data_IF_342755046093
#
_entry.id   IF_342755046093
#
_cell.length_a   1.000
_cell.length_b   1.000
_cell.length_c   1.000
_cell.angle_alpha   90.00
_cell.angle_beta   90.00
_cell.angle_gamma   90.00
#
_symmetry.space_group_name_H-M   'P 1'
#
loop_
_entity.id
_entity.type
_entity.pdbx_description
1 polymer ?
#
# COMPACT_ATOMS: atom_id res chain seq x y z
N UNK A 1 4.18 15.95 8.93
CA UNK A 1 2.91 15.58 8.51
C UNK A 1 2.30 14.28 8.45
N UNK A 2 1.06 14.34 9.15
CA UNK A 2 0.48 12.92 9.48
C UNK A 2 0.01 12.18 8.08
N UNK A 3 0.33 11.04 8.68
CA UNK A 3 0.69 9.87 7.79
C UNK A 3 -1.26 9.68 7.36
N UNK A 4 -1.19 8.98 5.94
CA UNK A 4 -2.48 8.44 5.93
C UNK A 4 -2.25 6.90 6.31
N UNK A 5 -3.65 6.55 6.84
CA UNK A 5 -3.56 5.07 7.39
C UNK A 5 -5.15 4.33 6.30
N UNK A 6 -4.01 3.21 5.56
CA UNK A 6 -4.65 2.20 3.92
C UNK A 6 -4.52 0.56 4.65
N UNK A 7 -5.70 -0.05 3.92
CA UNK A 7 -5.29 -1.63 3.59
C UNK A 7 -4.99 -1.96 2.57
N UNK A 8 -4.19 -2.06 2.26
CA UNK A 8 -4.06 -2.90 0.58
C UNK A 8 -4.41 -4.26 1.02
N UNK A 9 -5.41 -4.93 -0.03
CA UNK A 9 -5.99 -5.95 -0.14
C UNK A 9 -5.20 -6.37 -1.47
N UNK A 10 -4.20 -7.76 -1.26
CA UNK A 10 -3.41 -8.24 -2.87
C UNK A 10 -4.11 -9.39 -3.31
N UNK A 11 -4.82 -9.15 -4.81
CA UNK A 11 -4.49 -10.61 -5.21
C UNK A 11 -3.84 -11.90 -5.70
N UNK A 12 -4.26 -13.03 -5.63
CA UNK A 12 -3.14 -13.74 -5.77
C UNK A 12 -1.72 -14.21 -6.39
N UNK A 13 -2.21 -12.93 -7.79
CA UNK A 13 -1.29 -12.52 -8.68
C UNK A 13 0.01 -11.72 -8.33
N UNK A 14 -0.69 -10.94 -7.19
CA UNK A 14 0.37 -9.87 -6.45
C UNK A 14 1.24 -10.16 -5.06
N UNK A 15 1.16 -11.33 -4.68
CA UNK A 15 1.69 -11.89 -3.07
C UNK A 15 3.24 -11.95 -3.47
N UNK A 16 3.62 -11.77 -4.73
CA UNK A 16 4.76 -12.24 -5.01
C UNK A 16 5.57 -10.73 -5.64
N UNK A 17 5.00 -10.13 -5.43
CA UNK A 17 5.29 -8.75 -6.27
C UNK A 17 5.57 -7.79 -5.23
N UNK A 18 6.87 -7.06 -4.96
CA UNK A 18 7.98 -6.41 -3.78
C UNK A 18 6.74 -4.86 -3.86
N UNK A 19 5.77 -4.74 -3.98
CA UNK A 19 4.85 -3.65 -3.34
C UNK A 19 5.70 -2.79 -2.58
N UNK A 20 5.68 -3.15 -1.71
CA UNK A 20 6.23 -2.07 -0.40
C UNK A 20 7.68 -1.29 -0.78
N UNK A 21 8.39 -2.35 -1.39
CA UNK A 21 9.87 -1.60 -2.51
C UNK A 21 9.81 -0.81 -2.54
N UNK A 22 8.46 -0.92 -3.74
CA UNK A 22 8.46 0.24 -4.96
C UNK A 22 7.89 1.53 -4.45
N UNK A 23 7.00 1.20 -3.60
CA UNK A 23 6.19 2.61 -2.79
C UNK A 23 7.80 3.21 -2.08
N UNK A 24 8.35 2.64 -1.60
CA UNK A 24 9.66 3.33 -0.85
C UNK A 24 10.50 4.10 -1.54
N UNK A 25 10.67 3.06 -3.19
CA UNK A 25 12.32 3.62 -3.64
C UNK A 25 11.57 4.50 -4.74
N UNK A 26 10.27 3.85 -5.32
CA UNK A 26 9.94 4.71 -6.84
C UNK A 26 9.23 6.15 -5.88
N UNK A 27 8.63 5.89 -5.00
CA UNK A 27 7.67 7.30 -4.66
C UNK A 27 8.45 7.94 -3.36
N UNK A 28 9.41 7.89 -3.40
CA UNK A 28 10.15 8.35 -1.83
C UNK A 28 8.86 7.80 -0.65
N UNK A 29 8.17 7.29 -0.46
CA UNK A 29 7.44 7.28 0.70
C UNK A 29 7.80 6.28 1.91
N UNK A 30 7.93 6.65 3.53
CA UNK A 30 7.99 5.91 4.43
C UNK A 30 6.74 5.25 4.21
N UNK A 31 6.77 4.33 4.74
CA UNK A 31 5.57 2.92 5.37
C UNK A 31 5.91 2.08 6.62
N UNK A 32 4.94 2.81 7.47
CA UNK A 32 5.07 1.85 8.60
C UNK A 32 3.66 0.66 8.67
N UNK A 33 4.33 -0.62 8.75
CA UNK A 33 3.36 -1.79 9.06
C UNK A 33 2.74 -1.68 9.80
N UNK A 34 1.67 -1.77 10.17
CA UNK A 34 0.64 -1.80 11.50
C UNK A 34 -0.15 -3.21 11.68
N UNK A 35 -0.37 -3.88 10.46
CA UNK A 35 -0.87 -5.53 10.50
C UNK A 35 -0.83 -5.65 9.46
N UNK A 36 -0.63 -7.52 9.27
CA UNK A 36 -1.10 -7.87 7.96
C UNK A 36 -1.72 -9.42 7.91
N UNK A 37 -1.85 -9.64 7.74
CA UNK A 37 -2.40 -10.90 7.29
C UNK A 37 -2.31 -11.62 5.78
N UNK A 38 -1.51 -12.44 5.67
CA UNK A 38 -0.82 -12.96 3.93
C UNK A 38 -1.35 -14.49 4.08
N UNK A 39 -1.58 -14.90 3.01
CA UNK A 39 -1.63 -16.53 2.80
C UNK A 39 -1.47 -16.70 1.22
N UNK A 40 -1.54 -17.99 1.00
CA UNK A 40 -0.99 -17.94 -0.45
C UNK A 40 -2.14 -17.75 -1.50
N UNK A 41 -3.54 -17.73 -0.74
CA UNK A 41 -4.50 -17.56 -1.90
C UNK A 41 -5.09 -15.80 -1.61
N UNK A 42 -4.60 -15.11 -1.07
CA UNK A 42 -5.18 -13.90 -0.41
C UNK A 42 -4.51 -13.33 0.42
N UNK A 43 -4.02 -11.60 0.43
CA UNK A 43 -3.34 -11.29 1.78
C UNK A 43 -3.78 -9.41 1.55
N UNK A 44 -4.05 -9.40 2.91
CA UNK A 44 -4.02 -7.62 3.30
C UNK A 44 -2.87 -7.21 4.21
N UNK A 45 -2.47 -5.78 4.05
CA UNK A 45 -1.56 -5.05 4.60
C UNK A 45 -2.17 -3.86 5.18
N UNK A 46 -2.44 -3.82 6.50
CA UNK A 46 -2.51 -2.37 7.16
C UNK A 46 -1.48 -1.70 7.07
N UNK A 47 -1.38 -0.19 6.93
CA UNK A 47 -0.21 0.47 7.22
C UNK A 47 -0.07 1.87 6.71
N UNK A 48 0.25 2.63 7.34
CA UNK A 48 0.62 4.39 7.45
C UNK A 48 1.83 5.02 6.53
N UNK A 49 1.31 5.49 5.49
CA UNK A 49 2.12 6.40 4.65
C UNK A 49 2.53 7.78 4.77
N UNK A 50 3.34 7.80 5.18
CA UNK A 50 3.75 9.17 4.93
C UNK A 50 5.10 9.35 3.65
N UNK A 51 4.92 11.22 3.47
CA UNK A 51 5.64 11.35 2.63
C UNK A 51 5.42 12.64 1.84
N UNK A 52 5.02 12.93 0.25
CA UNK A 52 4.84 14.28 -0.15
C UNK A 52 3.12 13.87 -0.48
N UNK A 53 2.35 14.51 -0.42
CA UNK A 53 0.93 14.04 -0.88
C UNK A 53 1.03 13.74 -2.22
N UNK A 54 1.59 14.57 -3.51
CA UNK A 54 1.43 14.31 -4.59
C UNK A 54 1.77 12.89 -5.23
N UNK A 55 3.45 12.42 -4.43
CA UNK A 55 3.29 11.02 -4.13
C UNK A 55 2.55 10.01 -3.96
N UNK A 56 2.55 10.56 -2.56
CA UNK A 56 0.65 9.21 -1.92
C UNK A 56 -0.55 8.80 -3.42
N UNK A 57 -0.64 10.37 -3.71
CA UNK A 57 -1.75 9.94 -4.62
C UNK A 57 -1.46 9.31 -6.20
N UNK A 58 -0.74 9.39 -6.39
CA UNK A 58 0.50 8.85 -7.34
C UNK A 58 0.79 7.34 -7.23
N UNK A 59 1.00 6.87 -6.34
CA UNK A 59 1.27 5.64 -5.79
C UNK A 59 -0.16 4.48 -5.13
N UNK A 60 -0.90 5.43 -4.98
CA UNK A 60 -2.34 4.60 -4.85
C UNK A 60 -2.90 4.35 -6.00
N UNK A 61 -3.05 5.35 -7.28
CA UNK A 61 -3.01 5.18 -8.26
C UNK A 61 -2.47 4.28 -9.37
N UNK A 62 -1.49 3.86 -8.86
CA UNK A 62 -0.60 3.25 -9.32
C UNK A 62 -0.62 1.14 -8.72
N UNK A 63 -1.51 1.65 -7.22
CA UNK A 63 -1.31 0.55 -6.84
C UNK A 63 -2.77 -0.15 -7.36
N UNK A 64 -3.86 0.95 -7.67
CA UNK A 64 -5.08 0.53 -7.68
C UNK A 64 -4.93 -0.05 -9.43
N UNK A 65 -4.31 0.21 -10.48
CA UNK A 65 -3.71 -0.07 -11.50
C UNK A 65 -3.25 -1.43 -11.75
N UNK A 66 -2.40 -1.84 -10.41
CA UNK A 66 -2.01 -3.41 -10.43
C UNK A 66 -3.23 -4.41 -9.73
N UNK A 67 -4.37 -3.68 -9.83
CA UNK A 67 -5.55 -4.49 -9.37
C UNK A 67 -5.67 -4.47 -7.83
N UNK A 68 -4.57 -3.95 -6.73
CA UNK A 68 -4.44 -3.82 -5.78
C UNK A 68 -5.75 -2.69 -4.87
N UNK A 69 -6.42 -3.49 -4.09
CA UNK A 69 -7.44 -2.68 -3.64
C UNK A 69 -7.00 -1.58 -2.79
N UNK A 70 -6.95 -0.39 -2.51
CA UNK A 70 -6.88 0.54 -1.46
C UNK A 70 -8.25 1.21 -1.07
N UNK A 71 -7.92 0.66 1.00
CA UNK A 71 -9.29 1.26 1.46
C UNK A 71 -8.58 2.23 2.51
N UNK A 72 -9.19 3.57 2.60
CA UNK A 72 -8.29 4.40 3.59
C UNK A 72 -9.15 3.96 4.67
N UNK A 73 -8.37 3.83 5.90
CA UNK A 73 -8.78 3.32 7.57
C UNK A 73 -9.00 4.37 8.17
N UNK A 74 -8.44 5.52 8.17
CA UNK A 74 -8.51 6.99 8.67
C UNK A 74 -10.18 7.76 8.47
N UNK A 75 -11.38 6.93 8.82
CA UNK A 75 -12.38 8.20 8.75
C UNK A 75 -12.91 9.12 10.26
#
# INVERSE_FOLDING_TARGET
MPGQLVRLIFPQQMLNVPVINDLIRQYNLTVNILRANINPREGWIDLQITGNSDAIEDAILWLTNQGIEVVNLAQ
#
